data_IF_985687168105
#
_entry.id   IF_985687168105
#
_cell.length_a   1.000
_cell.length_b   1.000
_cell.length_c   1.000
_cell.angle_alpha   90.00
_cell.angle_beta   90.00
_cell.angle_gamma   90.00
#
_symmetry.space_group_name_H-M   'P 1'
#
loop_
_entity.id
_entity.type
_entity.pdbx_description
1 polymer ?
#
# COMPACT_ATOMS: atom_id res chain seq x y z
N UNK A 1 -17.46 18.50 1.56
CA UNK A 1 -16.96 17.91 2.47
C UNK A 1 -15.42 17.64 2.06
N UNK A 2 -14.57 17.81 2.22
CA UNK A 2 -13.02 17.49 2.29
C UNK A 2 -12.81 16.52 2.76
N UNK A 3 -12.62 15.36 1.68
CA UNK A 3 -11.94 14.06 2.20
C UNK A 3 -10.53 14.08 2.42
N UNK A 4 -10.23 13.42 3.62
CA UNK A 4 -8.85 13.15 4.49
C UNK A 4 -8.04 12.75 2.94
N UNK A 5 -6.61 13.06 2.67
CA UNK A 5 -5.92 12.06 2.38
C UNK A 5 -5.70 10.51 2.62
N UNK A 6 -6.62 10.11 3.62
CA UNK A 6 -6.52 8.96 3.73
C UNK A 6 -7.50 8.42 2.83
N UNK A 7 -8.79 8.79 3.34
CA UNK A 7 -10.28 8.42 2.48
C UNK A 7 -9.56 7.77 0.87
N UNK A 8 -8.91 8.74 0.59
CA UNK A 8 -8.72 8.63 -1.54
C UNK A 8 -7.69 7.85 -1.20
N UNK A 9 -7.05 7.51 -0.51
CA UNK A 9 -5.67 6.23 -0.54
C UNK A 9 -6.10 4.88 -0.49
N UNK A 10 -7.06 4.58 0.68
CA UNK A 10 -7.96 3.62 0.75
C UNK A 10 -8.80 3.20 -0.22
N UNK A 11 -9.97 4.29 -0.95
CA UNK A 11 -10.57 4.05 -1.98
C UNK A 11 -9.80 3.59 -3.20
N UNK A 12 -8.79 4.01 -3.26
CA UNK A 12 -7.91 3.52 -4.51
C UNK A 12 -7.21 2.39 -4.46
N UNK A 13 -6.81 1.71 -3.14
CA UNK A 13 -6.30 0.99 -2.88
C UNK A 13 -7.36 -0.31 -3.02
N UNK A 14 -8.91 -0.43 -2.75
CA UNK A 14 -9.42 -0.89 -3.17
C UNK A 14 -10.19 -0.98 -3.84
N UNK A 15 -10.32 0.07 -4.75
CA UNK A 15 -10.24 -0.33 -6.79
C UNK A 15 -9.10 -1.22 -7.33
N UNK A 16 -8.35 -1.22 -6.81
CA UNK A 16 -6.67 -1.71 -7.25
C UNK A 16 -6.96 -2.97 -6.66
N UNK A 17 -6.97 -3.17 -5.75
CA UNK A 17 -7.12 -4.44 -5.07
C UNK A 17 -8.36 -5.53 -5.53
N UNK A 18 -9.61 -4.83 -6.32
CA UNK A 18 -10.72 -5.41 -6.37
C UNK A 18 -10.79 -5.82 -7.76
N UNK A 19 -9.87 -4.85 -8.80
CA UNK A 19 -9.60 -5.45 -10.01
C UNK A 19 -9.61 -6.57 -10.65
N UNK A 20 -10.13 -7.23 -11.33
CA UNK A 20 -10.23 -8.24 -12.19
C UNK A 20 -9.06 -8.65 -12.68
N UNK A 21 -7.52 -8.36 -13.10
CA UNK A 21 -6.06 -7.84 -13.43
C UNK A 21 -5.48 -8.15 -12.32
N UNK A 22 -4.33 -7.79 -13.35
CA UNK A 22 -3.30 -7.51 -12.32
C UNK A 22 -2.45 -6.46 -11.68
N UNK A 23 -3.72 -5.32 -11.93
CA UNK A 23 -3.28 -4.00 -11.26
C UNK A 23 -2.63 -3.71 -9.70
N UNK A 24 -3.24 -4.73 -9.15
CA UNK A 24 -3.10 -5.37 -7.65
C UNK A 24 -1.18 -4.83 -7.90
N UNK A 25 -0.47 -5.11 -8.79
CA UNK A 25 0.97 -5.57 -8.35
C UNK A 25 1.71 -4.33 -8.53
N UNK A 26 1.11 -3.51 -9.31
CA UNK A 26 1.51 -2.03 -9.55
C UNK A 26 1.07 -0.80 -8.36
N UNK A 27 -0.10 -1.50 -7.61
CA UNK A 27 -0.49 -0.80 -6.67
C UNK A 27 0.69 -0.30 -5.74
N UNK A 28 1.54 -0.62 -4.74
CA UNK A 28 2.59 -0.05 -3.95
C UNK A 28 3.22 1.07 -4.49
N UNK A 29 3.20 1.19 -5.84
CA UNK A 29 4.20 1.79 -6.52
C UNK A 29 3.08 3.17 -7.03
N UNK A 30 1.99 2.91 -7.71
CA UNK A 30 1.29 3.37 -8.12
C UNK A 30 0.87 4.37 -6.52
N UNK A 31 0.84 4.16 -5.31
CA UNK A 31 0.40 4.84 -4.11
C UNK A 31 1.81 5.57 -4.06
N UNK A 32 2.97 5.34 -3.70
CA UNK A 32 4.19 6.14 -3.44
C UNK A 32 4.54 7.51 -4.64
N UNK A 33 4.29 7.07 -5.69
CA UNK A 33 3.81 8.03 -7.19
C UNK A 33 3.13 8.98 -7.07
N UNK A 34 1.98 8.90 -7.00
CA UNK A 34 0.79 9.92 -6.81
C UNK A 34 0.53 10.34 -5.55
N UNK A 35 0.77 9.80 -4.68
CA UNK A 35 1.16 10.56 -3.30
C UNK A 35 2.57 10.70 -2.80
N UNK A 36 3.52 11.26 -3.18
CA UNK A 36 5.08 11.04 -2.70
C UNK A 36 5.08 12.07 -1.48
N UNK A 37 4.07 12.70 -1.11
CA UNK A 37 4.18 13.80 -0.24
C UNK A 37 3.12 13.41 1.34
N UNK A 38 2.81 12.40 1.46
CA UNK A 38 1.76 11.25 2.33
C UNK A 38 3.19 11.39 3.59
N UNK A 39 2.52 11.16 4.87
CA UNK A 39 3.56 10.44 5.88
C UNK A 39 4.01 9.43 5.45
N UNK A 40 4.64 8.34 5.23
CA UNK A 40 5.36 7.08 5.24
C UNK A 40 4.20 6.09 5.52
N UNK A 41 3.57 6.12 6.54
CA UNK A 41 2.85 5.21 7.80
C UNK A 41 1.50 5.19 7.03
N UNK A 42 1.22 6.09 6.01
CA UNK A 42 0.11 6.44 5.89
C UNK A 42 -0.55 5.35 5.35
N UNK A 43 0.40 4.85 3.91
CA UNK A 43 0.56 3.91 2.89
C UNK A 43 0.11 2.62 3.85
N UNK A 44 0.64 2.37 4.37
CA UNK A 44 0.39 0.28 4.90
C UNK A 44 -0.94 0.47 5.76
N UNK A 45 -1.33 2.16 6.57
CA UNK A 45 -2.53 2.14 6.79
C UNK A 45 -3.68 1.74 5.82
N UNK A 46 -3.63 2.29 5.21
CA UNK A 46 -4.35 2.52 3.71
C UNK A 46 -4.52 1.05 2.97
N UNK A 47 -3.29 0.36 3.08
CA UNK A 47 -3.83 -0.86 2.78
C UNK A 47 -4.39 -2.05 3.27
N UNK A 48 -4.31 -1.73 4.53
CA UNK A 48 -4.61 -2.16 5.99
C UNK A 48 -5.68 -2.40 5.96
N UNK A 49 -6.50 -0.73 6.30
CA UNK A 49 -7.97 -0.62 6.08
C UNK A 49 -8.62 -1.02 4.55
N UNK A 50 -8.30 -0.67 3.62
CA UNK A 50 -8.68 -1.55 2.51
C UNK A 50 -9.13 -3.02 2.43
N UNK A 51 -8.20 -3.82 2.89
CA UNK A 51 -8.56 -5.01 2.87
C UNK A 51 -9.35 -5.11 4.08
N UNK A 52 -9.43 -4.70 5.53
CA UNK A 52 -10.30 -4.55 6.43
C UNK A 52 -11.39 -4.56 6.15
N UNK A 53 -11.87 -3.38 5.05
CA UNK A 53 -13.04 -3.10 4.41
C UNK A 53 -13.24 -4.18 3.56
N UNK A 54 -12.63 -4.94 2.58
CA UNK A 54 -13.46 -5.62 1.58
C UNK A 54 -13.42 -6.97 2.25
N UNK A 55 -12.81 -7.51 3.30
CA UNK A 55 -13.61 -8.51 4.14
C UNK A 55 -14.71 -8.42 4.86
N UNK A 56 -15.15 -6.78 5.05
CA UNK A 56 -16.06 -6.94 5.68
C UNK A 56 -17.78 -6.80 5.04
N UNK A 57 -16.98 -6.43 3.99
CA UNK A 57 -18.42 -6.35 2.77
C UNK A 57 -18.59 -7.45 2.07
N UNK A 58 -17.84 -8.55 2.33
CA UNK A 58 -17.55 -9.53 0.75
C UNK A 58 -17.58 -10.98 1.95
N UNK A 59 -18.09 -11.16 2.89
CA UNK A 59 -18.06 -12.06 4.02
C UNK A 59 -16.26 -13.25 3.92
N UNK A 60 -15.63 -13.03 3.48
CA UNK A 60 -14.14 -13.50 3.30
C UNK A 60 -14.04 -14.59 2.40
N UNK A 61 -14.98 -14.97 1.19
CA UNK A 61 -14.58 -15.84 0.25
C UNK A 61 -14.43 -15.22 -1.06
N UNK A 62 -14.04 -16.06 -1.70
CA UNK A 62 -13.79 -16.29 -3.77
C UNK A 62 -12.69 -15.14 -3.67
N UNK A 63 -13.05 -14.37 -4.77
CA UNK A 63 -11.86 -13.12 -5.28
C UNK A 63 -11.76 -12.49 -4.01
N UNK A 64 -13.08 -11.79 -3.09
CA UNK A 64 -12.85 -11.00 -2.62
C UNK A 64 -11.94 -11.07 -1.36
N UNK A 65 -12.27 -12.43 -0.72
CA UNK A 65 -10.90 -12.83 0.01
C UNK A 65 -9.47 -12.66 -0.20
N UNK A 66 -8.52 -13.34 -1.59
CA UNK A 66 -7.67 -13.04 -2.12
C UNK A 66 -7.66 -11.47 -2.22
N UNK A 67 -8.43 -10.51 -2.22
CA UNK A 67 -7.82 -9.34 -2.62
C UNK A 67 -7.63 -8.49 -1.31
N UNK A 68 -8.31 -9.19 -0.19
CA UNK A 68 -8.00 -8.77 1.19
C UNK A 68 -6.83 -9.62 1.43
N UNK A 69 -6.39 -10.29 1.31
CA UNK A 69 -5.00 -11.18 1.52
C UNK A 69 -3.89 -10.43 1.02
N UNK A 70 -4.20 -10.07 -0.37
CA UNK A 70 -3.29 -9.44 -0.63
C UNK A 70 -3.00 -8.00 -0.26
N UNK A 71 -3.78 -7.25 0.02
CA UNK A 71 -3.75 -6.28 0.96
C UNK A 71 -3.21 -6.11 2.11
N UNK A 72 -3.10 -7.11 3.03
CA UNK A 72 -2.86 -7.40 4.07
C UNK A 72 -1.36 -7.33 3.82
N UNK A 73 -0.67 -8.52 3.29
CA UNK A 73 0.36 -8.88 2.39
C UNK A 73 1.05 -7.55 1.56
N UNK A 74 0.88 -6.70 1.25
CA UNK A 74 1.47 -5.39 0.64
C UNK A 74 1.71 -4.76 1.54
N UNK A 75 0.97 -4.16 2.74
CA UNK A 75 1.08 -3.47 4.42
C UNK A 75 2.09 -4.32 5.05
N UNK A 76 2.38 -5.23 5.41
CA UNK A 76 3.02 -6.42 6.39
C UNK A 76 4.66 -5.49 5.10
N UNK A 77 4.64 -6.06 3.68
CA UNK A 77 5.73 -5.67 3.22
C UNK A 77 6.32 -4.40 2.87
N UNK A 78 5.10 -3.86 2.96
CA UNK A 78 5.87 -2.15 2.90
C UNK A 78 6.49 -1.61 4.82
N UNK A 79 6.37 -2.54 5.31
CA UNK A 79 5.84 -2.06 6.92
C UNK A 79 7.38 -2.36 7.14
N UNK A 80 7.45 -3.07 6.93
CA UNK A 80 9.34 -4.26 6.86
C UNK A 80 9.81 -3.21 6.05
N UNK A 81 9.87 -2.88 4.60
CA UNK A 81 10.73 -1.91 4.42
C UNK A 81 11.05 -0.14 4.99
N UNK A 82 9.69 0.08 5.97
CA UNK A 82 9.93 1.01 6.44
C UNK A 82 10.87 0.64 8.33
N UNK A 83 11.07 -0.45 8.15
CA UNK A 83 11.50 -0.66 9.23
C UNK A 83 12.92 -1.14 9.03
N UNK A 84 13.46 -1.12 7.67
CA UNK A 84 14.65 -1.47 7.05
C UNK A 84 15.38 0.01 6.75
N UNK A 85 14.75 0.65 6.64
CA UNK A 85 15.10 2.11 6.44
C UNK A 85 15.49 2.91 7.52
N UNK A 86 14.70 2.29 9.14
CA UNK A 86 15.21 2.54 9.83
C UNK A 86 16.74 1.67 10.20
N UNK A 87 16.73 1.06 10.58
CA UNK A 87 18.20 0.29 10.66
C UNK A 87 18.94 0.39 9.70
N UNK A 88 19.11 1.12 8.55
CA UNK A 88 19.91 1.63 7.71
C UNK A 88 20.17 3.02 7.70
N UNK A 89 19.70 3.76 9.09
CA UNK A 89 19.59 5.24 9.12
C UNK A 89 18.69 5.95 7.87
N UNK A 90 18.49 5.35 6.69
CA UNK A 90 17.32 6.24 6.26
C UNK A 90 16.39 7.13 6.52
N UNK A 91 16.03 7.62 5.86
CA UNK A 91 14.69 9.12 5.69
C UNK A 91 13.56 8.36 5.36
N UNK A 92 12.64 8.49 6.32
CA UNK A 92 11.59 7.37 6.14
C UNK A 92 10.18 8.65 6.38
N UNK A 93 10.17 9.60 6.39
CA UNK A 93 9.06 10.97 6.58
C UNK A 93 7.86 10.82 5.64
N UNK A 94 8.32 10.79 4.64
CA UNK A 94 7.27 10.81 3.20
C UNK A 94 7.25 9.33 2.23
N UNK A 95 6.05 9.10 1.78
CA UNK A 95 6.08 8.06 0.54
C UNK A 95 7.49 8.05 -0.46
N UNK A 96 7.53 9.40 -0.62
CA UNK A 96 8.95 9.94 -1.40
C UNK A 96 10.16 8.69 -1.24
N UNK A 97 10.33 8.71 0.17
CA UNK A 97 11.69 8.08 0.68
C UNK A 97 11.48 6.80 0.50
N UNK A 98 11.13 5.98 0.01
CA UNK A 98 10.74 4.96 -0.35
C UNK A 98 11.40 4.56 -1.71
N UNK A 99 11.50 5.64 -2.84
CA UNK A 99 12.15 5.60 -3.92
C UNK A 99 13.61 5.72 -3.87
N UNK A 100 13.69 6.21 -2.38
CA UNK A 100 15.50 6.09 -2.55
C UNK A 100 16.04 4.64 -1.65
N UNK A 101 15.07 4.57 -0.91
CA UNK A 101 15.24 2.60 -0.04
C UNK A 101 15.04 1.65 -1.52
N UNK A 102 14.21 1.96 -2.37
CA UNK A 102 14.17 0.86 -3.36
C UNK A 102 15.35 0.52 -4.65
N UNK A 103 16.70 1.34 -4.11
CA UNK A 103 17.61 1.48 -4.95
C UNK A 103 18.50 0.33 -4.49
N UNK A 104 18.07 -0.14 -3.02
CA UNK A 104 18.94 -0.73 -2.45
C UNK A 104 18.45 -1.86 -2.46
N UNK A 105 16.20 -2.36 -2.03
CA UNK A 105 15.79 -3.41 -2.44
C UNK A 105 14.86 -2.81 -3.64
N UNK A 106 14.83 -3.68 -4.41
CA UNK A 106 14.21 -3.14 -5.55
C UNK A 106 12.90 -3.79 -5.62
N UNK A 107 12.40 -5.01 -4.70
CA UNK A 107 10.92 -5.62 -4.93
C UNK A 107 9.69 -4.46 -5.57
N UNK A 108 9.43 -3.55 -4.96
CA UNK A 108 8.63 -3.20 -5.69
C UNK A 108 8.97 -1.84 -6.83
N UNK A 109 10.09 -1.27 -6.92
CA UNK A 109 10.40 -0.93 -7.69
C UNK A 109 10.10 -1.85 -9.49
N UNK A 110 10.24 -3.41 -9.23
CA UNK A 110 10.48 -4.13 -10.25
C UNK A 110 8.85 -4.81 -11.11
N UNK A 111 7.59 -4.25 -10.33
CA UNK A 111 6.51 -4.44 -10.74
C UNK A 111 5.65 -3.34 -10.86
#
# INVERSE_FOLDING_TARGET
MTYSNEDVLVAFAIEQLMSPGDEWRALVRDLVTRWPDVAIFELPYALVAAASAIEENFGGRGAAAEAAERGYKLAALLSMDIYAMELAGMARNTARDFQAYWKIDPFFARF
#
